data_IF_685251775913
#
_entry.id   IF_685251775913
#
_cell.length_a   1.000
_cell.length_b   1.000
_cell.length_c   1.000
_cell.angle_alpha   90.00
_cell.angle_beta   90.00
_cell.angle_gamma   90.00
#
_symmetry.space_group_name_H-M   'P 1'
#
loop_
_entity.id
_entity.type
_entity.pdbx_description
1 polymer ?
#
# COMPACT_ATOMS: atom_id res chain seq x y z
N UNK A 1 -6.82 -43.86 -7.34
CA UNK A 1 -7.65 -42.52 -7.24
C UNK A 1 -6.98 -41.08 -7.16
N UNK A 2 -7.50 -40.66 -8.39
CA UNK A 2 -7.91 -38.79 -8.80
C UNK A 2 -8.26 -37.94 -7.69
N UNK A 3 -7.05 -37.31 -7.57
CA UNK A 3 -7.65 -36.06 -6.08
C UNK A 3 -7.47 -34.61 -6.66
N UNK A 4 -8.13 -33.51 -6.37
CA UNK A 4 -7.70 -32.40 -6.84
C UNK A 4 -7.82 -31.51 -5.68
N UNK A 5 -6.55 -31.26 -5.27
CA UNK A 5 -6.34 -29.82 -4.08
C UNK A 5 -6.21 -28.81 -4.74
N UNK A 6 -7.76 -27.99 -3.79
CA UNK A 6 -7.36 -26.67 -3.95
C UNK A 6 -6.60 -25.85 -2.79
N UNK A 7 -5.55 -25.25 -3.47
CA UNK A 7 -4.89 -24.29 -2.44
C UNK A 7 -5.11 -22.95 -2.42
N UNK A 8 -5.82 -23.31 -0.61
CA UNK A 8 -6.09 -21.68 -0.45
C UNK A 8 -4.63 -21.22 0.67
N UNK A 9 -3.98 -20.50 0.09
CA UNK A 9 -3.41 -19.57 0.91
C UNK A 9 -3.04 -18.19 1.27
N UNK A 10 -3.35 -18.03 2.70
CA UNK A 10 -3.49 -16.37 2.70
C UNK A 10 -2.47 -15.21 2.38
N UNK A 11 -1.47 -15.68 1.48
CA UNK A 11 -0.93 -14.61 0.37
C UNK A 11 -1.03 -14.74 -0.47
N UNK A 12 -1.44 -15.81 -1.30
CA UNK A 12 -1.74 -15.88 -2.77
C UNK A 12 -3.03 -16.21 -3.29
N UNK A 13 -3.36 -14.32 -4.23
CA UNK A 13 -4.85 -13.90 -5.05
C UNK A 13 -4.85 -15.28 -5.76
N UNK A 14 -4.22 -16.43 -6.31
CA UNK A 14 -4.43 -17.28 -7.15
C UNK A 14 -4.97 -18.56 -6.57
N UNK A 15 -5.92 -19.57 -6.49
CA UNK A 15 -6.66 -20.88 -6.60
C UNK A 15 -5.23 -21.77 -7.52
N UNK A 16 -4.55 -22.00 -7.01
CA UNK A 16 -3.60 -23.42 -7.13
C UNK A 16 -4.39 -24.48 -7.16
N UNK A 17 -4.65 -25.18 -7.86
CA UNK A 17 -4.94 -26.82 -8.34
C UNK A 17 -3.94 -27.13 -9.15
N UNK A 18 -3.87 -28.36 -7.52
CA UNK A 18 -2.80 -29.70 -7.57
C UNK A 18 -3.48 -30.34 -7.68
N UNK A 19 -3.66 -31.79 -9.13
CA UNK A 19 -3.72 -32.91 -9.11
C UNK A 19 -2.99 -34.49 -8.93
N UNK A 20 -3.30 -35.15 -8.01
CA UNK A 20 -2.74 -36.33 -7.66
C UNK A 20 -3.14 -36.60 -7.91
N UNK A 21 -2.46 -38.48 -8.03
CA UNK A 21 -2.79 -39.59 -8.62
C UNK A 21 -2.24 -40.67 -7.51
N UNK A 22 -2.94 -40.96 -6.37
CA UNK A 22 -2.82 -41.74 -5.11
C UNK A 22 -3.57 -42.89 -4.79
N UNK A 23 -3.04 -44.06 -4.70
CA UNK A 23 -3.73 -45.33 -3.88
C UNK A 23 -4.48 -44.94 -2.85
N UNK A 24 -5.59 -45.72 -2.52
CA UNK A 24 -7.07 -45.77 -2.40
C UNK A 24 -6.56 -46.16 0.07
N UNK A 25 -5.58 -46.67 -0.38
CA UNK A 25 -4.75 -46.84 0.95
C UNK A 25 -3.97 -46.20 1.49
N UNK A 26 -3.98 -44.84 0.71
CA UNK A 26 -2.54 -43.50 1.08
C UNK A 26 -3.08 -43.10 2.45
N UNK A 27 -2.22 -42.80 2.96
CA UNK A 27 -3.09 -41.67 4.76
C UNK A 27 -2.42 -40.56 4.65
N UNK A 28 -3.24 -39.88 5.08
CA UNK A 28 -3.23 -38.29 5.22
C UNK A 28 -1.53 -37.87 5.71
N UNK A 29 -0.98 -38.79 6.15
CA UNK A 29 0.12 -38.05 6.22
C UNK A 29 1.34 -38.33 4.99
N UNK A 30 0.87 -39.41 3.99
CA UNK A 30 1.20 -39.59 3.54
C UNK A 30 1.25 -38.61 2.11
N UNK A 31 -0.43 -38.55 1.86
CA UNK A 31 -0.62 -37.00 1.12
C UNK A 31 -0.12 -35.65 1.17
N UNK A 32 -0.04 -35.28 2.67
CA UNK A 32 0.97 -34.63 2.98
C UNK A 32 2.37 -34.52 2.49
N UNK A 33 3.33 -35.62 2.46
CA UNK A 33 4.40 -35.36 2.33
C UNK A 33 4.09 -35.46 0.41
N UNK A 34 3.31 -35.68 -0.17
CA UNK A 34 3.41 -35.71 -1.67
C UNK A 34 2.94 -34.40 -2.01
N UNK A 35 2.14 -33.55 -1.37
CA UNK A 35 2.14 -32.07 -1.36
C UNK A 35 3.18 -31.32 -0.92
N UNK A 36 4.04 -31.65 0.27
CA UNK A 36 4.81 -30.76 0.14
C UNK A 36 6.26 -31.24 -1.00
N UNK A 37 6.15 -32.47 -1.59
CA UNK A 37 7.13 -32.68 -2.42
C UNK A 37 6.79 -31.89 -3.65
N UNK A 38 5.73 -31.80 -4.19
CA UNK A 38 4.79 -31.42 -5.63
C UNK A 38 4.75 -29.83 -5.23
N UNK A 39 4.03 -28.95 -3.87
CA UNK A 39 4.38 -27.89 -4.18
C UNK A 39 5.01 -27.36 -2.86
N UNK A 40 5.88 -27.72 -2.29
CA UNK A 40 6.90 -27.03 -1.60
C UNK A 40 6.59 -26.39 -0.32
N UNK A 41 5.30 -27.08 -0.18
CA UNK A 41 4.81 -26.55 1.36
C UNK A 41 4.94 -27.52 2.49
N UNK A 42 5.50 -27.01 3.90
CA UNK A 42 5.82 -27.83 4.89
C UNK A 42 4.31 -28.64 5.23
N UNK A 43 4.73 -29.91 5.42
CA UNK A 43 3.75 -30.60 6.51
C UNK A 43 2.72 -29.69 7.58
N UNK A 44 3.88 -29.22 8.11
CA UNK A 44 3.10 -28.47 9.75
C UNK A 44 2.73 -27.55 8.97
N UNK A 45 2.19 -27.04 7.78
CA UNK A 45 1.76 -25.67 7.64
C UNK A 45 0.58 -26.32 6.93
N UNK A 46 0.45 -27.22 6.85
CA UNK A 46 -0.90 -27.73 5.64
C UNK A 46 -1.85 -28.64 6.76
N UNK A 47 -2.71 -28.11 6.52
CA UNK A 47 -4.29 -28.06 7.02
C UNK A 47 -5.74 -28.91 5.51
N UNK A 48 -5.36 -30.13 5.37
CA UNK A 48 -6.44 -30.58 4.09
C UNK A 48 -7.80 -30.57 4.90
N UNK A 49 -8.70 -30.23 4.28
CA UNK A 49 -10.23 -30.56 4.52
C UNK A 49 -10.62 -31.50 3.41
N UNK A 50 -11.85 -32.17 3.94
CA UNK A 50 -12.42 -32.83 2.87
C UNK A 50 -13.95 -32.75 3.42
N UNK A 51 -15.09 -32.17 2.56
CA UNK A 51 -16.59 -31.68 2.78
C UNK A 51 -16.65 -30.94 3.93
N UNK A 52 -14.93 -30.11 4.38
CA UNK A 52 -15.15 -28.51 5.15
C UNK A 52 -14.67 -29.61 7.02
N UNK A 53 -14.78 -31.02 6.51
CA UNK A 53 -13.82 -31.68 8.22
C UNK A 53 -12.60 -31.98 7.87
N UNK A 54 -11.78 -30.88 8.41
CA UNK A 54 -10.41 -31.46 8.99
C UNK A 54 -9.78 -32.78 8.89
N UNK A 55 -8.93 -32.79 8.03
CA UNK A 55 -8.12 -34.28 7.97
C UNK A 55 -6.79 -34.47 9.05
N UNK A 56 -7.38 -34.27 10.33
CA UNK A 56 -6.13 -34.25 11.83
C UNK A 56 -5.52 -35.59 11.53
N UNK A 57 -5.94 -36.80 11.53
CA UNK A 57 -5.63 -38.04 11.78
C UNK A 57 -4.44 -38.70 10.62
N UNK A 58 -3.34 -38.08 11.38
CA UNK A 58 -2.10 -38.87 9.84
C UNK A 58 -2.26 -40.22 9.75
N UNK A 59 -2.51 -41.24 10.43
CA UNK A 59 -2.31 -42.62 10.39
C UNK A 59 -3.59 -43.18 9.49
N UNK A 60 -4.85 -42.53 9.27
CA UNK A 60 -5.89 -43.13 8.94
C UNK A 60 -5.89 -42.96 7.15
N UNK A 61 -6.46 -44.39 6.61
CA UNK A 61 -6.54 -43.91 4.99
C UNK A 61 -7.32 -43.04 4.75
N UNK A 62 -7.38 -42.52 3.39
CA UNK A 62 -8.34 -41.71 2.64
C UNK A 62 -9.41 -41.92 2.40
N UNK A 63 -9.59 -43.67 2.24
CA UNK A 63 -11.09 -44.62 2.03
C UNK A 63 -11.34 -44.52 3.94
N UNK A 64 -11.06 -44.61 4.84
CA UNK A 64 -11.25 -44.72 6.42
C UNK A 64 -12.28 -43.12 6.54
N UNK A 65 -11.92 -42.56 5.83
CA UNK A 65 -12.14 -40.88 6.20
C UNK A 65 -13.07 -40.34 4.47
N UNK A 66 -13.58 -41.74 3.94
CA UNK A 66 -14.80 -41.47 2.75
C UNK A 66 -14.72 -40.38 1.41
N UNK A 67 -12.70 -40.35 1.45
CA UNK A 67 -12.41 -39.91 0.52
C UNK A 67 -12.79 -40.56 -0.54
N UNK A 68 -13.25 -39.98 -1.54
CA UNK A 68 -13.34 -41.44 -3.20
C UNK A 68 -12.70 -40.61 -4.50
N UNK A 69 -12.69 -40.99 -5.16
CA UNK A 69 -12.28 -40.79 -6.91
C UNK A 69 -12.79 -39.29 -7.23
N UNK A 70 -12.01 -39.05 -7.21
CA UNK A 70 -12.72 -37.52 -8.42
C UNK A 70 -12.98 -36.55 -7.08
N UNK A 71 -12.65 -36.97 -5.85
CA UNK A 71 -12.96 -35.25 -4.75
C UNK A 71 -12.09 -34.52 -5.00
N UNK A 72 -12.49 -33.44 -4.34
CA UNK A 72 -11.86 -32.00 -4.31
C UNK A 72 -11.52 -31.98 -2.97
N UNK A 73 -10.03 -31.76 -2.40
CA UNK A 73 -9.93 -31.29 -1.07
C UNK A 73 -9.48 -29.81 -0.92
N UNK A 74 -9.97 -29.39 -0.20
CA UNK A 74 -9.08 -28.03 0.19
C UNK A 74 -7.63 -28.05 1.13
N UNK A 75 -6.79 -27.71 0.66
CA UNK A 75 -5.54 -27.59 1.17
C UNK A 75 -5.75 -25.87 1.74
N UNK A 76 -5.64 -25.72 3.22
CA UNK A 76 -5.41 -24.47 3.84
C UNK A 76 -3.60 -24.26 3.98
N UNK A 77 -3.01 -23.78 4.20
CA UNK A 77 -1.86 -23.45 4.36
C UNK A 77 -1.35 -22.07 5.16
N UNK A 78 -1.04 -22.85 6.58
CA UNK A 78 -0.90 -21.89 7.90
C UNK A 78 -0.04 -22.23 8.32
N UNK A 79 1.17 -21.19 8.88
CA UNK A 79 2.16 -21.22 9.60
C UNK A 79 1.59 -21.57 10.83
N UNK A 80 2.29 -22.68 11.69
CA UNK A 80 2.34 -22.62 12.99
C UNK A 80 3.32 -21.97 13.49
N UNK A 81 3.07 -20.50 13.39
CA UNK A 81 3.45 -19.78 14.46
C UNK A 81 2.68 -19.93 15.91
N UNK A 82 3.59 -20.77 17.03
CA UNK A 82 2.64 -20.95 18.25
C UNK A 82 2.24 -20.32 18.72
N UNK A 83 0.81 -19.89 18.54
CA UNK A 83 0.08 -19.16 19.65
C UNK A 83 -1.35 -19.67 20.05
N UNK A 84 -1.49 -21.00 20.30
CA UNK A 84 -2.77 -21.57 21.11
C UNK A 84 -2.24 -22.34 22.34
N UNK A 85 -2.96 -21.76 23.24
CA UNK A 85 -3.44 -22.36 24.49
C UNK A 85 -3.55 -23.57 24.68
N UNK A 86 -2.82 -24.85 25.38
CA UNK A 86 -3.24 -25.55 26.47
C UNK A 86 -2.30 -26.23 26.73
N UNK A 87 -1.86 -26.45 28.27
CA UNK A 87 -1.05 -27.02 28.97
C UNK A 87 -0.88 -28.07 28.96
N UNK A 88 -0.17 -28.98 28.37
CA UNK A 88 0.07 -30.13 28.50
C UNK A 88 1.66 -30.56 29.11
N UNK A 89 1.49 -30.32 30.91
CA UNK A 89 2.37 -30.81 31.79
C UNK A 89 3.36 -32.25 30.87
N UNK A 90 4.12 -31.57 30.87
CA UNK A 90 5.55 -32.87 29.91
C UNK A 90 6.80 -32.50 30.42
N UNK A 91 7.53 -32.46 31.90
CA UNK A 91 9.01 -31.81 31.80
C UNK A 91 9.89 -33.09 31.52
N UNK A 92 10.50 -31.77 30.31
CA UNK A 92 11.95 -32.83 29.67
C UNK A 92 13.02 -31.24 29.58
N UNK A 93 13.95 -31.58 30.43
CA UNK A 93 14.99 -30.83 29.93
C UNK A 93 15.41 -30.18 29.08
N UNK A 94 15.53 -29.13 28.09
CA UNK A 94 16.28 -29.07 27.33
C UNK A 94 17.11 -27.66 27.32
N UNK A 95 18.30 -28.02 26.69
CA UNK A 95 19.53 -27.47 27.50
C UNK A 95 19.50 -25.84 26.94
N UNK A 96 19.92 -24.56 27.97
CA UNK A 96 20.16 -23.88 27.16
C UNK A 96 20.80 -23.73 26.35
N UNK A 97 20.78 -23.25 24.88
CA UNK A 97 21.28 -22.56 23.83
C UNK A 97 21.63 -21.56 24.54
N UNK A 98 22.92 -21.22 24.55
CA UNK A 98 23.84 -19.89 24.91
C UNK A 98 23.35 -18.80 23.51
N UNK A 99 22.70 -18.10 23.51
CA UNK A 99 22.68 -16.93 22.55
C UNK A 99 24.18 -16.89 22.14
N UNK A 100 24.16 -16.50 20.63
CA UNK A 100 25.41 -17.22 19.51
C UNK A 100 25.76 -15.42 20.04
N UNK A 101 27.01 -15.31 20.34
CA UNK A 101 27.75 -14.65 20.30
C UNK A 101 28.77 -14.45 19.09
N UNK A 102 28.29 -13.79 18.29
CA UNK A 102 28.89 -13.37 16.85
C UNK A 102 28.00 -12.91 15.84
N UNK A 103 28.03 -11.60 15.91
CA UNK A 103 27.13 -10.49 15.17
C UNK A 103 27.44 -9.31 15.49
N UNK A 104 28.01 -9.19 16.85
CA UNK A 104 27.57 -7.65 17.68
C UNK A 104 29.18 -7.00 17.81
N UNK A 105 30.35 -7.40 17.44
CA UNK A 105 31.44 -6.82 17.65
C UNK A 105 32.12 -6.77 16.02
N UNK A 106 31.37 -5.31 15.33
CA UNK A 106 32.09 -4.89 13.78
C UNK A 106 33.32 -3.80 14.34
N UNK A 107 34.47 -4.06 13.69
CA UNK A 107 35.40 -3.55 13.74
C UNK A 107 35.28 -2.21 13.67
N UNK A 108 35.19 -1.05 14.20
CA UNK A 108 35.60 0.33 13.93
C UNK A 108 36.13 0.79 12.38
N UNK A 109 37.18 0.22 12.42
CA UNK A 109 38.39 0.24 11.60
C UNK A 109 37.92 -0.11 10.11
N UNK A 110 37.72 -1.28 9.85
CA UNK A 110 37.09 -2.15 8.96
C UNK A 110 35.55 -1.40 8.41
N UNK A 111 34.83 -0.76 9.17
CA UNK A 111 33.14 -0.21 8.84
C UNK A 111 33.86 1.50 8.22
N UNK A 112 34.64 1.79 8.44
CA UNK A 112 35.73 3.23 8.27
C UNK A 112 35.65 2.71 6.99
N UNK A 113 36.64 2.31 6.90
CA UNK A 113 37.41 1.47 5.59
C UNK A 113 36.50 1.74 4.35
N UNK A 114 35.24 0.80 4.37
CA UNK A 114 34.32 0.59 3.86
C UNK A 114 33.31 1.68 3.43
N UNK A 115 33.54 2.83 4.16
CA UNK A 115 33.02 4.21 4.29
C UNK A 115 33.59 4.81 3.22
N UNK A 116 35.41 5.01 3.51
CA UNK A 116 35.97 5.54 2.44
C UNK A 116 36.29 4.89 1.24
N UNK A 117 36.27 3.72 1.03
CA UNK A 117 36.28 3.17 -0.33
C UNK A 117 34.68 3.40 -0.61
N UNK A 118 33.44 3.41 -0.20
CA UNK A 118 31.85 3.64 -1.34
C UNK A 118 31.47 5.27 -1.07
N UNK A 119 31.52 5.93 -2.20
CA UNK A 119 31.08 7.62 -1.72
C UNK A 119 29.37 7.15 -1.67
N UNK A 120 28.46 6.31 -1.83
CA UNK A 120 27.24 6.50 -1.55
C UNK A 120 26.63 6.01 -0.36
N UNK A 121 27.72 4.85 -0.11
CA UNK A 121 27.22 5.04 1.50
C UNK A 121 27.82 6.02 2.22
N UNK A 122 28.91 6.50 2.42
CA UNK A 122 29.48 8.08 2.62
C UNK A 122 28.36 8.92 2.55
N UNK A 123 27.41 9.21 1.57
CA UNK A 123 26.18 10.60 1.56
C UNK A 123 25.31 10.07 1.93
N UNK A 124 24.70 8.62 2.61
CA UNK A 124 23.84 8.03 2.93
C UNK A 124 24.06 8.07 5.07
N UNK A 125 25.33 7.82 5.00
CA UNK A 125 25.50 8.32 6.52
C UNK A 125 25.74 9.71 6.86
N UNK A 126 26.23 10.34 6.08
CA UNK A 126 26.09 11.66 6.23
C UNK A 126 24.64 12.36 6.04
N UNK A 127 23.75 11.85 5.25
CA UNK A 127 22.16 11.99 5.79
C UNK A 127 22.00 11.79 7.11
N UNK A 128 21.78 10.45 7.28
CA UNK A 128 21.51 10.13 9.04
C UNK A 128 21.86 10.18 10.33
N UNK A 129 23.35 10.62 9.60
CA UNK A 129 24.21 10.60 11.44
C UNK A 129 25.74 11.83 10.97
N UNK A 130 25.31 12.94 10.51
CA UNK A 130 26.83 13.67 10.27
C UNK A 130 27.54 13.69 11.10
N UNK A 131 27.56 13.34 12.51
CA UNK A 131 28.40 13.53 13.26
C UNK A 131 29.86 12.66 12.76
N UNK A 132 28.99 11.55 12.47
CA UNK A 132 30.19 10.25 12.55
C UNK A 132 30.42 10.23 11.23
N UNK A 133 30.12 10.91 10.13
CA UNK A 133 30.29 11.23 8.62
C UNK A 133 31.40 12.27 8.64
N UNK A 134 31.52 13.63 9.38
CA UNK A 134 32.46 14.22 9.71
C UNK A 134 33.82 13.39 10.36
N UNK A 135 33.60 12.62 11.35
CA UNK A 135 35.05 11.82 11.75
C UNK A 135 35.42 10.53 10.88
N UNK A 136 35.04 10.62 9.24
CA UNK A 136 35.39 9.46 8.93
C UNK A 136 37.15 9.46 8.74
N UNK A 137 37.42 10.49 8.54
CA UNK A 137 38.66 10.72 8.32
C UNK A 137 40.17 10.76 9.42
N UNK A 138 39.03 10.40 10.45
CA UNK A 138 40.10 10.57 11.60
C UNK A 138 39.76 8.99 12.16
N UNK A 139 41.12 8.01 12.32
CA UNK A 139 40.49 6.76 12.57
C UNK A 139 40.05 6.73 14.32
N UNK A 140 40.57 7.47 15.35
CA UNK A 140 40.71 7.42 16.74
C UNK A 140 39.09 7.92 16.72
N UNK A 141 38.31 9.28 16.36
CA UNK A 141 37.66 9.68 16.51
C UNK A 141 36.16 9.11 16.36
N UNK A 142 36.23 8.58 14.97
CA UNK A 142 35.44 7.66 14.31
C UNK A 142 35.14 6.26 15.06
N UNK A 143 36.20 5.89 15.49
CA UNK A 143 36.35 4.96 16.45
C UNK A 143 35.80 4.76 17.63
N UNK A 144 35.75 5.84 18.60
CA UNK A 144 35.20 6.64 19.67
C UNK A 144 33.39 6.97 19.39
N UNK A 145 33.29 7.69 18.35
CA UNK A 145 31.77 7.54 17.98
C UNK A 145 31.21 6.29 17.71
N UNK A 146 31.82 5.58 17.35
CA UNK A 146 31.50 4.03 16.70
C UNK A 146 30.68 3.86 17.35
N UNK A 147 31.81 3.12 19.17
CA UNK A 147 31.52 2.55 20.01
C UNK A 147 30.12 3.16 20.85
N UNK A 148 30.58 4.75 21.17
CA UNK A 148 29.23 4.72 21.78
C UNK A 148 27.99 4.75 21.13
N UNK A 149 27.87 4.84 20.03
CA UNK A 149 26.60 4.30 19.28
C UNK A 149 26.50 3.65 19.15
N UNK A 150 26.85 1.96 19.17
CA UNK A 150 27.14 0.94 19.46
C UNK A 150 26.08 0.59 21.05
N UNK A 151 27.05 1.27 21.49
CA UNK A 151 26.39 1.29 23.42
C UNK A 151 25.15 1.93 23.82
N UNK A 152 25.18 2.56 23.22
CA UNK A 152 23.53 3.38 22.72
C UNK A 152 22.48 2.13 22.63
N UNK A 153 22.63 1.95 21.41
CA UNK A 153 21.72 1.20 20.51
C UNK A 153 21.20 -0.75 21.42
N UNK A 154 22.73 -0.46 21.86
CA UNK A 154 22.83 -2.12 23.03
C UNK A 154 22.16 -2.17 24.02
N UNK A 155 22.38 -1.10 24.87
CA UNK A 155 21.12 -0.72 25.77
C UNK A 155 19.34 -0.31 25.31
N UNK A 156 19.72 0.40 24.35
CA UNK A 156 18.10 0.30 24.11
C UNK A 156 17.41 -1.24 23.66
N UNK A 157 18.07 -1.73 22.62
CA UNK A 157 17.86 -3.13 22.22
C UNK A 157 17.73 -4.07 23.37
N UNK A 158 18.43 -3.84 25.18
CA UNK A 158 18.66 -4.73 26.04
C UNK A 158 17.17 -4.53 26.53
N UNK A 159 16.64 -2.87 27.42
CA UNK A 159 15.57 -2.33 27.62
C UNK A 159 14.81 -2.75 26.81
N UNK A 160 14.50 -2.76 25.30
CA UNK A 160 13.38 -3.46 24.87
C UNK A 160 13.46 -4.83 24.92
N UNK A 161 14.09 -5.50 24.70
CA UNK A 161 13.95 -6.71 25.24
C UNK A 161 13.42 -7.33 25.70
N UNK A 162 13.68 -6.60 27.71
CA UNK A 162 13.23 -6.15 28.93
C UNK A 162 12.17 -6.17 28.74
N UNK A 163 11.42 -5.14 28.36
CA UNK A 163 10.13 -4.93 28.14
C UNK A 163 9.29 -5.93 28.07
N UNK A 164 9.55 -6.22 26.66
CA UNK A 164 8.55 -7.18 25.78
C UNK A 164 8.91 -8.46 26.99
N UNK A 165 10.23 -8.85 27.40
CA UNK A 165 10.16 -10.51 28.66
C UNK A 165 9.28 -10.10 29.90
N UNK A 166 8.85 -8.73 30.44
CA UNK A 166 8.32 -8.25 31.05
C UNK A 166 6.35 -8.89 30.87
N UNK A 167 6.46 -7.94 29.52
CA UNK A 167 5.24 -7.83 29.22
C UNK A 167 4.83 -9.64 28.67
N UNK A 168 5.02 -10.39 28.58
CA UNK A 168 5.38 -11.69 28.38
C UNK A 168 5.78 -12.65 29.84
N UNK A 169 6.01 -12.31 30.76
CA UNK A 169 6.08 -12.96 32.17
C UNK A 169 5.29 -13.26 32.90
N UNK A 170 3.68 -12.92 32.83
CA UNK A 170 2.32 -13.89 32.44
C UNK A 170 1.35 -13.21 31.72
N UNK A 171 1.54 -14.83 30.76
CA UNK A 171 0.61 -15.19 29.72
C UNK A 171 -1.16 -14.74 30.11
N UNK A 172 -1.36 -14.26 31.66
CA UNK A 172 -2.81 -14.11 31.68
C UNK A 172 -2.99 -12.64 32.00
N UNK A 173 -2.00 -12.13 32.43
CA UNK A 173 -2.33 -10.06 32.42
C UNK A 173 -3.12 -9.73 31.24
N UNK A 174 -4.32 -8.78 31.89
CA UNK A 174 -4.72 -8.87 30.94
C UNK A 174 -4.77 -7.30 30.21
N UNK A 175 -3.88 -6.70 31.12
CA UNK A 175 -3.32 -5.28 30.84
C UNK A 175 -1.79 -5.65 30.02
N UNK A 176 -0.98 -6.17 30.13
CA UNK A 176 0.31 -7.13 29.09
C UNK A 176 -0.52 -7.34 28.15
N UNK A 177 -1.61 -7.83 27.71
CA UNK A 177 -2.07 -8.64 26.54
C UNK A 177 -2.48 -7.35 26.13
N UNK A 178 -3.30 -6.48 26.51
CA UNK A 178 -3.85 -5.44 25.87
C UNK A 178 -2.41 -4.96 25.31
N UNK A 179 -1.56 -4.28 26.10
CA UNK A 179 -0.36 -3.51 25.42
C UNK A 179 0.13 -4.68 24.03
N UNK A 180 0.28 -5.99 24.42
CA UNK A 180 0.87 -6.61 22.81
C UNK A 180 -0.44 -6.57 21.84
N UNK A 181 -1.46 -6.12 21.78
CA UNK A 181 -2.46 -6.47 21.11
C UNK A 181 -2.61 -5.11 20.43
N UNK A 182 -2.28 -3.89 21.05
CA UNK A 182 -2.23 -2.28 20.59
C UNK A 182 -0.70 -2.62 19.94
N UNK A 183 0.61 -2.97 19.65
CA UNK A 183 2.18 -2.74 19.03
C UNK A 183 1.79 -3.61 18.66
N UNK A 184 1.17 -5.15 18.27
CA UNK A 184 0.93 -5.70 16.87
C UNK A 184 0.09 -4.79 15.91
N UNK A 185 -1.24 -4.17 16.38
CA UNK A 185 -1.50 -3.71 15.53
C UNK A 185 -1.07 -2.32 15.17
N UNK A 186 -0.55 -1.77 15.59
CA UNK A 186 0.47 -0.38 15.17
C UNK A 186 1.28 -0.90 14.16
N UNK A 187 2.41 -1.73 14.48
CA UNK A 187 2.81 -2.52 13.56
C UNK A 187 2.46 -2.64 12.68
N UNK A 188 0.78 -3.74 11.85
CA UNK A 188 0.42 -4.23 10.63
C UNK A 188 -0.15 -2.99 9.94
N UNK A 189 -0.67 -1.97 11.07
CA UNK A 189 -1.19 -0.81 10.37
C UNK A 189 -0.17 0.15 9.84
N UNK A 190 0.98 -0.23 10.33
CA UNK A 190 2.26 0.88 9.31
C UNK A 190 3.02 -0.01 8.36
N UNK A 191 2.98 -1.84 8.45
CA UNK A 191 2.91 -1.93 7.70
C UNK A 191 1.97 -1.87 6.40
N UNK A 192 0.83 -2.16 6.85
CA UNK A 192 -0.37 -1.65 5.54
C UNK A 192 0.19 0.09 5.23
N UNK A 193 0.79 0.87 5.92
CA UNK A 193 0.57 1.71 5.40
C UNK A 193 2.19 2.61 4.48
N UNK A 194 3.15 1.54 4.65
CA UNK A 194 4.32 1.54 4.12
C UNK A 194 3.92 0.34 2.75
N UNK A 195 3.51 -0.72 2.46
CA UNK A 195 3.18 -1.47 1.20
C UNK A 195 2.55 -0.72 0.25
N UNK A 196 1.40 0.39 1.64
CA UNK A 196 0.75 1.36 0.69
C UNK A 196 1.55 2.33 -0.47
N UNK A 197 2.37 3.01 0.56
CA UNK A 197 3.40 3.57 -0.66
C UNK A 197 4.62 3.41 -1.30
N UNK A 198 4.98 2.22 -1.01
CA UNK A 198 5.91 1.36 -1.88
C UNK A 198 5.29 0.80 -3.35
N UNK A 199 3.82 0.14 -2.84
CA UNK A 199 3.02 -0.41 -4.14
C UNK A 199 2.30 0.63 -4.40
N UNK A 200 1.82 1.55 -4.17
CA UNK A 200 0.96 2.33 -4.50
C UNK A 200 1.15 3.70 -4.78
N UNK A 201 1.59 4.22 -5.66
CA UNK A 201 2.07 5.68 -5.58
C UNK A 201 1.03 6.38 -5.85
N UNK A 202 0.54 6.06 -6.84
CA UNK A 202 -0.42 7.02 -8.13
C UNK A 202 -2.14 6.26 -7.78
N UNK A 203 -2.87 5.34 -6.79
CA UNK A 203 -3.87 5.28 -6.66
C UNK A 203 -5.31 5.78 -6.70
N UNK A 204 -5.44 6.90 -7.17
CA UNK A 204 -6.66 8.01 -6.65
C UNK A 204 -7.35 8.70 -7.73
N UNK A 205 -8.11 7.55 -8.57
CA UNK A 205 -9.10 8.06 -9.67
C UNK A 205 -10.16 8.59 -8.94
N UNK A 206 -10.71 9.75 -9.36
CA UNK A 206 -11.68 10.76 -9.16
C UNK A 206 -12.46 11.23 -9.85
N UNK A 207 -13.69 10.93 -10.35
CA UNK A 207 -14.77 12.07 -10.97
C UNK A 207 -15.37 12.82 -10.05
N UNK A 208 -15.88 14.25 -11.14
CA UNK A 208 -16.83 14.83 -10.45
C UNK A 208 -18.08 14.54 -10.80
N UNK A 209 -18.87 14.49 -9.66
CA UNK A 209 -20.52 14.27 -9.32
C UNK A 209 -21.14 15.10 -9.00
N UNK A 210 -22.91 15.12 -8.88
CA UNK A 210 -23.26 16.05 -8.76
C UNK A 210 -24.49 15.39 -7.70
N UNK A 211 -24.68 15.41 -6.49
CA UNK A 211 -25.92 14.86 -5.88
C UNK A 211 -26.90 16.31 -5.40
N UNK A 212 -27.43 15.75 -5.83
CA UNK A 212 -28.93 16.92 -5.53
C UNK A 212 -28.95 18.30 -6.12
N UNK A 213 -27.78 18.22 -7.05
CA UNK A 213 -27.58 19.97 -7.53
C UNK A 213 -26.38 20.57 -7.11
N UNK A 214 -25.37 19.73 -6.21
CA UNK A 214 -23.76 19.82 -5.25
C UNK A 214 -22.87 19.41 -5.46
N UNK A 215 -22.15 19.95 -5.93
CA UNK A 215 -20.86 19.17 -7.09
C UNK A 215 -19.88 18.86 -5.87
N UNK A 216 -20.15 17.39 -6.39
CA UNK A 216 -19.57 16.06 -4.87
C UNK A 216 -18.25 15.44 -5.95
N UNK A 217 -17.40 15.72 -5.05
CA UNK A 217 -15.97 14.44 -5.67
C UNK A 217 -16.33 13.13 -5.06
N UNK A 218 -16.57 12.38 -5.98
CA UNK A 218 -16.15 10.64 -5.99
C UNK A 218 -15.10 10.19 -5.81
N UNK A 219 -14.94 9.56 -4.66
CA UNK A 219 -13.78 8.23 -5.03
C UNK A 219 -14.34 6.91 -5.78
N UNK A 220 -13.59 6.61 -6.70
CA UNK A 220 -13.95 5.20 -7.52
C UNK A 220 -13.31 3.95 -6.66
N UNK A 221 -14.23 2.96 -6.53
CA UNK A 221 -13.52 2.25 -5.34
C UNK A 221 -13.97 1.20 -5.90
N UNK A 222 -13.46 -0.14 -6.78
CA UNK A 222 -14.09 -1.39 -7.28
C UNK A 222 -13.61 -2.36 -5.90
N UNK A 223 -13.00 -2.18 -5.22
CA UNK A 223 -13.11 -3.12 -4.03
C UNK A 223 -13.28 -2.56 -3.08
N UNK A 224 -14.47 -1.92 -2.91
CA UNK A 224 -15.68 -1.61 -1.76
C UNK A 224 -16.68 -1.98 -2.41
N UNK A 225 -17.49 -3.21 -1.49
CA UNK A 225 -18.46 -3.34 -1.30
C UNK A 225 -19.40 -2.40 -1.99
N UNK A 226 -19.89 -1.40 -1.11
CA UNK A 226 -20.84 -0.64 -0.87
C UNK A 226 -20.32 0.85 -0.93
N UNK A 227 -21.12 1.49 -1.55
CA UNK A 227 -21.29 2.82 -1.88
C UNK A 227 -21.46 3.28 -0.51
N UNK A 228 -20.70 4.29 -0.51
CA UNK A 228 -20.33 5.08 1.31
C UNK A 228 -20.52 6.76 1.37
N UNK A 229 -21.31 7.28 1.77
CA UNK A 229 -21.23 8.63 1.87
C UNK A 229 -21.15 9.45 3.28
N UNK A 230 -20.32 10.23 3.16
CA UNK A 230 -19.86 10.96 4.56
C UNK A 230 -21.17 11.80 5.05
N UNK A 231 -21.57 12.21 6.69
CA UNK A 231 -22.39 12.74 6.60
C UNK A 231 -22.94 14.42 6.47
N UNK A 232 -21.42 14.62 6.48
CA UNK A 232 -20.77 16.36 6.14
C UNK A 232 -21.45 16.36 4.41
N UNK A 233 -21.27 15.40 4.06
CA UNK A 233 -21.83 15.71 2.40
C UNK A 233 -23.18 15.00 2.26
N UNK A 234 -23.92 14.28 2.64
CA UNK A 234 -25.20 14.02 3.23
C UNK A 234 -26.25 15.59 3.79
N UNK A 235 -25.22 16.37 4.53
CA UNK A 235 -25.92 17.45 5.20
C UNK A 235 -25.99 18.70 4.16
N UNK A 236 -24.64 19.12 2.98
CA UNK A 236 -24.52 19.62 2.25
C UNK A 236 -25.61 19.51 1.17
N UNK A 237 -25.49 18.30 0.61
CA UNK A 237 -26.87 17.70 -0.37
C UNK A 237 -28.19 17.72 0.24
N UNK A 238 -28.33 18.40 0.88
CA UNK A 238 -29.80 18.84 1.91
C UNK A 238 -30.40 17.12 1.44
N UNK A 239 -30.00 16.12 2.17
CA UNK A 239 -30.63 14.59 1.64
C UNK A 239 -30.41 13.50 3.16
N UNK A 240 -29.96 14.35 4.31
CA UNK A 240 -30.21 14.36 5.32
C UNK A 240 -31.97 13.50 5.92
N UNK A 241 -32.75 14.39 5.42
CA UNK A 241 -34.46 13.88 5.37
C UNK A 241 -34.32 12.30 4.64
N UNK A 242 -33.46 11.93 3.40
CA UNK A 242 -33.32 10.70 3.08
C UNK A 242 -32.72 9.26 3.72
N UNK A 243 -32.03 9.67 4.92
CA UNK A 243 -31.21 8.81 5.24
C UNK A 243 -32.23 7.48 6.51
N UNK A 244 -32.55 6.47 6.13
CA UNK A 244 -33.22 5.70 6.85
C UNK A 244 -32.19 5.20 8.44
N UNK A 245 -32.85 5.80 9.60
CA UNK A 245 -31.98 5.35 10.85
C UNK A 245 -32.42 3.42 11.00
N UNK A 246 -33.05 3.40 10.48
CA UNK A 246 -33.07 1.97 10.89
C UNK A 246 -32.21 0.91 10.63
N UNK A 247 -31.41 1.25 9.12
CA UNK A 247 -30.19 0.82 8.85
C UNK A 247 -29.16 1.24 9.75
N UNK A 248 -28.73 1.59 10.64
CA UNK A 248 -27.53 2.91 11.60
C UNK A 248 -27.17 1.50 12.26
N UNK A 249 -26.31 1.27 12.66
CA UNK A 249 -25.35 0.32 13.21
C UNK A 249 -23.34 0.34 13.60
N UNK A 250 -22.90 -0.26 13.86
CA UNK A 250 -21.56 -0.17 13.46
C UNK A 250 -21.25 -1.12 12.31
N UNK A 251 -20.12 -0.20 11.78
CA UNK A 251 -19.67 -0.87 10.40
C UNK A 251 -18.06 -1.62 10.95
N UNK A 252 -18.18 -3.13 11.11
CA UNK A 252 -17.02 -3.44 10.84
C UNK A 252 -16.35 -3.80 10.04
N UNK A 253 -15.09 -3.83 10.25
CA UNK A 253 -14.14 -4.23 9.02
C UNK A 253 -12.78 -3.54 9.16
N UNK A 254 -11.54 -2.93 8.16
CA UNK A 254 -10.59 -2.80 8.65
C UNK A 254 -10.62 -1.17 9.65
N UNK A 255 -11.63 -0.82 10.36
CA UNK A 255 -11.93 0.05 11.43
C UNK A 255 -13.00 -0.24 11.69
N UNK A 256 -13.58 0.29 12.98
CA UNK A 256 -15.06 0.69 13.59
C UNK A 256 -15.37 2.25 13.07
N UNK A 257 -17.01 2.13 12.37
CA UNK A 257 -16.88 3.30 12.18
C UNK A 257 -18.77 3.18 12.34
N UNK A 258 -19.80 4.15 12.91
CA UNK A 258 -20.64 4.50 13.11
C UNK A 258 -21.23 4.77 11.56
N UNK A 259 -22.24 3.60 11.37
CA UNK A 259 -23.50 4.04 10.09
C UNK A 259 -24.43 4.87 11.10
N UNK A 260 -25.04 6.09 9.97
CA UNK A 260 -26.60 6.88 10.58
C UNK A 260 -27.21 6.08 10.03
N UNK A 261 -27.21 5.42 9.14
CA UNK A 261 -28.11 5.00 8.33
C UNK A 261 -27.95 4.74 6.78
N UNK A 262 -29.05 4.24 5.93
CA UNK A 262 -28.78 4.37 4.66
C UNK A 262 -29.84 4.92 3.74
N UNK A 263 -29.22 5.70 3.12
CA UNK A 263 -30.32 6.23 1.71
C UNK A 263 -30.66 5.13 0.23
N UNK A 264 -32.22 4.81 0.42
CA UNK A 264 -32.01 3.65 -0.73
C UNK A 264 -32.42 4.20 -1.65
N UNK A 265 -32.98 5.24 -2.35
CA UNK A 265 -32.60 5.84 -3.47
C UNK A 265 -32.30 7.35 -3.60
N UNK A 266 -31.57 7.97 -4.00
CA UNK A 266 -31.27 9.55 -4.26
C UNK A 266 -30.38 9.13 -5.65
N UNK A 267 -31.14 10.69 -6.24
CA UNK A 267 -30.19 10.33 -8.19
C UNK A 267 -28.80 11.20 -8.17
N UNK A 268 -28.07 10.56 -8.36
CA UNK A 268 -26.96 11.31 -8.64
C UNK A 268 -26.58 12.08 -10.06
N UNK A 269 -26.48 13.07 -10.69
CA UNK A 269 -25.61 13.52 -11.76
C UNK A 269 -24.34 13.42 -12.10
N UNK A 270 -24.36 12.40 -12.90
CA UNK A 270 -22.45 12.19 -13.52
C UNK A 270 -22.64 12.69 -15.32
N UNK A 271 -22.19 13.31 -15.49
CA UNK A 271 -22.02 13.95 -16.67
C UNK A 271 -23.94 14.76 -16.94
N UNK A 272 -24.53 14.14 -17.89
CA UNK A 272 -25.81 14.82 -18.28
C UNK A 272 -26.90 13.64 -17.44
N UNK A 273 -26.35 12.70 -17.69
CA UNK A 273 -27.35 11.26 -16.46
C UNK A 273 -27.83 11.37 -15.31
N UNK A 274 -29.12 10.97 -14.56
CA UNK A 274 -29.57 10.67 -13.52
C UNK A 274 -29.43 9.57 -13.12
N UNK A 275 -28.65 8.98 -12.08
CA UNK A 275 -28.65 8.24 -11.73
C UNK A 275 -29.02 7.89 -10.69
N UNK A 276 -30.04 6.83 -10.09
CA UNK A 276 -31.14 6.19 -9.11
C UNK A 276 -30.14 5.53 -8.01
N UNK A 277 -28.94 5.76 -7.36
CA UNK A 277 -27.70 5.41 -6.17
C UNK A 277 -28.31 4.91 -5.21
N UNK A 278 -28.18 3.54 -4.63
CA UNK A 278 -28.21 3.69 -3.19
C UNK A 278 -26.93 3.84 -2.20
N UNK A 279 -26.90 4.07 -0.89
CA UNK A 279 -25.56 4.18 -0.17
C UNK A 279 -25.80 4.59 1.00
N UNK A 280 -24.79 4.07 1.97
CA UNK A 280 -24.35 4.00 3.35
C UNK A 280 -23.88 5.35 4.02
N UNK A 281 -24.55 5.97 4.77
CA UNK A 281 -24.03 7.15 5.40
C UNK A 281 -23.29 6.60 6.62
N UNK A 282 -22.22 7.01 6.42
CA UNK A 282 -20.87 6.44 7.56
C UNK A 282 -20.05 7.28 8.02
N UNK A 283 -19.46 7.67 9.44
CA UNK A 283 -18.70 8.49 9.77
C UNK A 283 -17.14 8.01 9.84
N UNK A 284 -16.38 8.89 9.51
CA UNK A 284 -15.30 8.22 10.09
C UNK A 284 -14.42 8.04 8.43
N UNK A 285 -14.78 8.49 7.26
CA UNK A 285 -14.49 8.67 6.01
C UNK A 285 -14.03 9.70 5.45
N UNK A 286 -12.57 10.16 5.44
CA UNK A 286 -12.14 11.49 4.90
C UNK A 286 -12.58 11.33 3.23
N UNK A 287 -13.59 11.16 2.89
CA UNK A 287 -13.95 11.05 1.23
C UNK A 287 -15.52 11.07 1.57
N UNK A 288 -16.06 12.41 0.37
CA UNK A 288 -17.14 12.62 0.65
C UNK A 288 -18.29 11.87 0.30
N UNK A 289 -17.68 11.32 -0.91
CA UNK A 289 -18.50 10.13 -1.55
C UNK A 289 -17.65 8.67 -2.06
N UNK A 290 -18.00 7.53 -1.74
CA UNK A 290 -17.02 6.82 -2.15
C UNK A 290 -18.59 5.66 -3.50
N UNK A 291 -17.85 5.87 -4.46
CA UNK A 291 -19.20 4.40 -5.25
C UNK A 291 -17.80 3.85 -5.59
N UNK A 292 -18.85 2.18 -5.30
CA UNK A 292 -18.62 1.18 -4.42
C UNK A 292 -18.82 0.32 -5.73
N UNK A 293 -18.15 -0.85 -5.74
CA UNK A 293 -18.95 -1.86 -7.09
C UNK A 293 -19.94 -2.28 -6.73
N UNK A 294 -20.88 -1.84 -5.33
CA UNK A 294 -22.72 -2.12 -6.30
C UNK A 294 -23.45 -1.29 -7.16
N UNK A 295 -23.05 0.10 -6.96
CA UNK A 295 -23.77 1.05 -8.16
C UNK A 295 -22.74 0.81 -9.22
N UNK A 296 -21.19 0.47 -9.10
CA UNK A 296 -20.46 0.59 -10.49
C UNK A 296 -20.92 -0.46 -11.44
N UNK A 297 -21.67 -2.08 -10.76
CA UNK A 297 -21.91 -2.76 -11.50
C UNK A 297 -23.39 -2.52 -12.02
N UNK A 298 -24.45 -1.73 -10.44
CA UNK A 298 -25.40 -1.90 -11.10
C UNK A 298 -25.75 -0.80 -12.71
N UNK A 299 -24.77 -0.05 -12.91
CA UNK A 299 -25.02 1.01 -14.04
C UNK A 299 -24.02 0.52 -15.06
N UNK A 300 -23.24 -0.74 -15.36
CA UNK A 300 -22.79 -1.35 -16.13
C UNK A 300 -21.59 -0.17 -16.40
N UNK A 301 -20.85 0.55 -15.02
CA UNK A 301 -19.79 1.12 -15.30
C UNK A 301 -18.29 0.96 -15.67
N UNK A 302 -17.49 1.04 -17.02
CA UNK A 302 -16.26 0.72 -17.31
C UNK A 302 -15.35 1.87 -16.78
N UNK A 303 -14.03 1.12 -15.99
CA UNK A 303 -13.25 2.36 -15.54
C UNK A 303 -12.29 1.91 -16.52
N UNK A 304 -12.51 2.67 -17.29
CA UNK A 304 -11.00 2.78 -18.39
C UNK A 304 -9.70 3.55 -17.85
N UNK A 305 -8.98 3.24 -17.54
CA UNK A 305 -7.83 3.28 -17.19
C UNK A 305 -6.85 3.85 -18.42
N UNK A 306 -6.97 3.24 -19.40
CA UNK A 306 -6.11 3.78 -20.26
C UNK A 306 -6.40 5.18 -20.90
N UNK A 307 -7.74 5.77 -20.88
CA UNK A 307 -8.23 6.90 -21.35
C UNK A 307 -8.40 7.84 -20.18
N UNK A 308 -7.66 7.05 -19.10
CA UNK A 308 -8.32 8.27 -17.96
C UNK A 308 -9.73 8.62 -17.36
N UNK A 309 -10.42 7.72 -17.64
CA UNK A 309 -11.69 8.16 -17.33
C UNK A 309 -12.96 6.55 -16.90
N UNK A 310 -14.36 7.24 -16.29
CA UNK A 310 -15.36 6.11 -15.51
C UNK A 310 -16.01 6.96 -17.15
N UNK A 311 -16.47 5.53 -17.50
CA UNK A 311 -17.40 5.42 -18.46
C UNK A 311 -18.62 4.91 -18.24
N UNK A 312 -20.31 5.52 -18.48
CA UNK A 312 -21.16 4.73 -17.74
C UNK A 312 -22.03 4.65 -18.51
N UNK A 313 -22.53 3.88 -19.10
CA UNK A 313 -23.69 3.65 -20.78
C UNK A 313 -22.40 4.24 -21.64
N UNK A 314 -23.16 5.41 -22.37
CA UNK A 314 -22.55 6.20 -23.35
C UNK A 314 -21.84 7.38 -22.83
N UNK A 315 -21.82 7.64 -21.36
CA UNK A 315 -21.15 9.21 -21.11
C UNK A 315 -19.85 8.59 -20.36
N UNK A 316 -18.96 9.15 -21.03
CA UNK A 316 -17.35 9.40 -20.33
C UNK A 316 -17.44 10.60 -19.34
N UNK A 317 -16.76 10.32 -17.92
CA UNK A 317 -16.28 11.51 -17.02
C UNK A 317 -15.06 11.02 -16.96
N UNK A 318 -14.00 12.24 -17.48
CA UNK A 318 -12.85 12.01 -17.19
C UNK A 318 -12.40 11.61 -15.74
N UNK A 319 -11.43 11.37 -15.24
CA UNK A 319 -10.93 11.94 -13.74
C UNK A 319 -10.34 12.56 -13.76
N UNK A 320 -10.02 13.48 -12.18
CA UNK A 320 -9.33 14.77 -11.54
C UNK A 320 -8.27 14.06 -11.78
N UNK A 321 -7.01 15.00 -12.40
CA UNK A 321 -6.02 15.19 -12.13
C UNK A 321 -5.39 15.62 -10.66
N UNK A 322 -4.32 15.18 -10.40
CA UNK A 322 -3.92 15.00 -9.07
C UNK A 322 -4.07 16.51 -8.52
N UNK A 323 -3.77 17.71 -8.92
CA UNK A 323 -3.74 19.09 -8.62
C UNK A 323 -5.13 19.22 -8.13
N UNK A 324 -6.36 18.51 -8.76
CA UNK A 324 -7.42 18.78 -8.40
C UNK A 324 -8.03 17.78 -7.47
N UNK A 325 -7.79 17.05 -6.65
CA UNK A 325 -7.71 16.27 -6.07
C UNK A 325 -7.80 17.34 -4.38
N UNK A 326 -8.84 17.37 -3.55
CA UNK A 326 -8.58 18.41 -1.92
C UNK A 326 -7.52 17.52 -1.47
N UNK A 327 -6.82 18.59 -1.14
CA UNK A 327 -5.70 18.32 -0.36
C UNK A 327 -5.69 18.42 1.75
N UNK A 328 -7.12 18.45 2.07
CA UNK A 328 -7.41 18.34 3.18
C UNK A 328 -7.47 16.41 3.69
N UNK A 329 -5.81 15.64 2.75
CA UNK A 329 -6.00 14.62 3.07
C UNK A 329 -4.48 14.93 3.87
N UNK A 330 -3.48 15.84 3.64
CA UNK A 330 -2.50 16.31 4.16
C UNK A 330 -2.20 16.54 5.76
N UNK A 331 -3.10 16.82 6.26
CA UNK A 331 -3.01 17.42 7.61
C UNK A 331 -4.45 17.29 8.29
N UNK A 332 -3.84 15.71 9.28
CA UNK A 332 -4.70 15.63 10.33
C UNK A 332 -4.29 16.45 11.55
N UNK A 333 -4.83 17.71 11.98
CA UNK A 333 -4.02 18.63 12.91
C UNK A 333 -5.08 18.01 14.00
N UNK A 334 -3.82 17.24 15.07
CA UNK A 334 -3.48 16.38 16.17
C UNK A 334 -4.47 17.44 17.34
N UNK A 335 -5.36 17.22 18.28
CA UNK A 335 -5.72 17.96 18.94
C UNK A 335 -4.88 18.57 19.92
N UNK A 336 -4.79 19.48 20.64
CA UNK A 336 -3.87 19.95 21.40
C UNK A 336 -3.62 20.38 22.62
N UNK A 337 -2.95 20.31 23.84
CA UNK A 337 -3.03 20.66 24.81
C UNK A 337 -1.85 21.81 25.40
N UNK A 338 -1.93 23.04 25.90
CA UNK A 338 -1.52 24.17 26.02
C UNK A 338 -0.69 23.26 27.52
N UNK A 339 0.71 23.93 27.05
CA UNK A 339 1.72 23.58 28.38
C UNK A 339 2.17 24.87 28.97
N UNK A 340 2.87 25.23 30.16
CA UNK A 340 3.46 26.42 30.53
C UNK A 340 4.87 26.32 29.89
N UNK A 341 4.61 28.03 29.32
CA UNK A 341 5.71 28.24 28.98
C UNK A 341 5.43 28.48 27.23
N UNK A 342 4.46 28.57 26.73
CA UNK A 342 3.47 28.50 25.64
C UNK A 342 4.16 27.26 24.32
N UNK A 343 4.66 26.31 24.90
CA UNK A 343 4.44 25.25 24.07
C UNK A 343 3.25 24.23 23.92
N UNK A 344 3.10 23.95 23.03
CA UNK A 344 1.82 22.91 22.50
C UNK A 344 1.83 21.41 22.87
N UNK A 345 1.35 20.59 23.18
CA UNK A 345 1.73 19.43 23.24
C UNK A 345 0.18 18.63 22.47
N UNK A 346 0.83 17.85 21.26
CA UNK A 346 0.03 17.37 20.84
C UNK A 346 -0.67 15.55 21.73
N UNK A 347 -1.89 15.79 21.51
CA UNK A 347 -2.79 14.87 22.69
C UNK A 347 -2.56 13.68 22.49
N UNK A 348 -2.24 13.15 21.06
CA UNK A 348 -1.80 11.97 20.47
C UNK A 348 -0.65 11.40 20.42
N UNK A 349 0.16 12.36 19.90
CA UNK A 349 1.52 12.13 19.53
C UNK A 349 2.73 12.58 20.90
N UNK A 350 2.11 13.46 22.00
CA UNK A 350 3.10 13.68 22.57
C UNK A 350 4.30 14.96 22.11
N UNK A 351 3.95 15.59 20.84
CA UNK A 351 4.92 15.98 20.79
C UNK A 351 4.46 17.27 20.94
N UNK A 352 5.69 17.84 21.45
CA UNK A 352 6.29 19.47 22.17
C UNK A 352 6.69 20.29 20.64
N UNK A 353 5.85 21.00 20.43
CA UNK A 353 5.79 22.32 19.71
C UNK A 353 6.16 23.60 20.51
N UNK A 354 7.42 24.67 19.74
CA UNK A 354 7.79 25.80 21.04
C UNK A 354 6.76 27.04 20.49
N UNK A 355 7.20 28.07 21.49
CA UNK A 355 6.24 29.27 21.04
C UNK A 355 6.84 29.87 19.96
N UNK A 356 5.80 29.92 18.94
CA UNK A 356 5.81 30.96 17.46
C UNK A 356 6.50 32.31 18.39
N UNK A 357 7.50 32.55 17.28
CA UNK A 357 7.96 34.15 17.28
C UNK A 357 6.99 35.19 16.27
N UNK A 358 6.84 36.27 17.02
CA UNK A 358 5.63 36.89 16.98
C UNK A 358 5.40 37.48 15.04
N UNK A 359 4.44 37.44 14.86
CA UNK A 359 4.12 37.80 13.11
C UNK A 359 3.68 39.13 13.35
N UNK A 360 4.30 39.78 12.35
CA UNK A 360 4.35 41.60 12.41
C UNK A 360 3.69 41.75 11.08
N UNK A 361 2.50 41.84 11.89
CA UNK A 361 1.19 42.89 11.22
C UNK A 361 1.04 43.87 10.04
N UNK A 362 0.45 43.35 9.03
CA UNK A 362 0.45 44.86 7.96
C UNK A 362 -1.09 44.39 7.50
N UNK A 363 -1.80 45.21 7.73
CA UNK A 363 -3.26 45.21 7.03
C UNK A 363 -3.48 46.25 5.77
N UNK A 364 -4.20 46.83 4.92
CA UNK A 364 -4.46 46.99 3.57
C UNK A 364 -4.38 48.03 3.42
N UNK A 365 -4.17 49.42 3.06
CA UNK A 365 -4.67 50.42 2.84
C UNK A 365 -4.18 51.10 1.34
N UNK A 366 -5.47 50.84 0.05
CA UNK A 366 -4.71 51.92 -1.01
C UNK A 366 -4.97 53.32 -0.72
N UNK A 367 -4.45 54.20 -1.50
CA UNK A 367 -5.47 54.96 -2.62
C UNK A 367 -4.72 55.01 -3.85
N UNK A 368 -5.88 55.47 -5.07
CA UNK A 368 -5.70 55.59 -6.48
C UNK A 368 -4.30 56.67 -6.62
N UNK A 369 -3.71 56.33 -7.95
CA UNK A 369 -4.04 57.52 -8.87
C UNK A 369 -2.88 57.35 -10.30
N UNK A 370 -3.60 57.47 -10.85
CA UNK A 370 -2.71 57.64 -12.54
C UNK A 370 -1.63 58.61 -12.69
N UNK A 371 -0.30 58.36 -13.28
CA UNK A 371 -0.33 59.07 -14.79
C UNK A 371 1.34 58.99 -15.28
N UNK A 372 2.16 58.55 -16.07
CA UNK A 372 2.76 58.87 -17.74
C UNK A 372 3.97 59.93 -17.38
N UNK A 373 4.94 59.16 -17.61
CA UNK A 373 6.23 59.45 -18.75
C UNK A 373 6.99 58.94 -18.53
N UNK A 374 8.16 58.74 -19.69
CA UNK A 374 9.44 57.76 -20.01
C UNK A 374 10.66 59.20 -19.30
N UNK A 375 12.09 58.62 -19.93
CA UNK A 375 12.61 57.82 -20.30
C UNK A 375 14.08 56.97 -19.26
N UNK A 376 14.16 55.62 -19.89
CA UNK A 376 15.56 55.06 -19.54
C UNK A 376 16.30 53.99 -20.71
N UNK A 377 17.60 54.39 -20.85
CA UNK A 377 17.90 53.66 -21.82
C UNK A 377 18.61 52.23 -21.68
N UNK A 378 19.23 51.66 -22.58
CA UNK A 378 19.23 50.19 -23.22
C UNK A 378 19.97 49.06 -22.10
N UNK A 379 19.32 47.80 -22.45
CA UNK A 379 19.74 46.66 -22.16
C UNK A 379 20.10 45.79 -23.20
N UNK A 380 21.31 44.70 -23.29
CA UNK A 380 21.50 44.52 -24.72
C UNK A 380 20.37 43.14 -25.35
N UNK A 381 20.71 43.21 -26.76
CA UNK A 381 20.27 42.12 -27.72
C UNK A 381 20.80 41.22 -27.35
N UNK A 382 20.04 40.17 -27.61
CA UNK A 382 20.55 38.47 -27.48
C UNK A 382 19.63 37.65 -29.17
N UNK A 383 20.63 37.42 -29.54
CA UNK A 383 20.05 36.77 -31.09
C UNK A 383 19.04 36.21 -31.25
N UNK A 384 18.43 36.01 -32.62
CA UNK A 384 17.25 35.40 -32.67
C UNK A 384 17.43 33.92 -32.71
N UNK A 385 16.88 32.47 -32.14
CA UNK A 385 16.79 31.28 -32.32
C UNK A 385 15.65 31.02 -33.61
N UNK A 386 16.69 30.39 -34.30
CA UNK A 386 16.17 29.06 -35.25
C UNK A 386 15.21 28.40 -35.08
N UNK A 387 13.95 28.61 -35.91
CA UNK A 387 13.02 27.05 -36.10
C UNK A 387 13.24 25.88 -36.06
N UNK A 388 12.84 24.90 -35.62
CA UNK A 388 13.64 23.22 -35.58
C UNK A 388 13.66 22.95 -37.13
N UNK A 389 14.78 22.11 -37.05
CA UNK A 389 14.54 21.71 -38.27
C UNK A 389 14.09 20.00 -38.70
N UNK A 390 13.42 19.56 -39.53
CA UNK A 390 13.31 18.38 -39.53
C UNK A 390 14.00 17.01 -39.17
N UNK A 391 13.40 15.84 -38.65
CA UNK A 391 13.72 15.00 -37.99
C UNK A 391 14.69 14.25 -38.88
N UNK A 392 15.96 13.34 -38.47
CA UNK A 392 16.71 12.89 -38.96
C UNK A 392 16.00 11.17 -39.84
N UNK A 393 16.20 11.42 -40.91
CA UNK A 393 15.89 10.23 -41.84
C UNK A 393 16.13 8.98 -41.47
N UNK A 394 15.27 7.60 -41.36
CA UNK A 394 15.85 6.41 -40.98
C UNK A 394 17.65 6.03 -41.88
N UNK A 395 17.83 5.70 -40.83
CA UNK A 395 19.54 4.81 -41.55
C UNK A 395 18.97 3.55 -42.22
N UNK A 396 19.94 3.47 -43.44
CA UNK A 396 19.67 2.27 -44.68
C UNK A 396 19.62 1.39 -43.48
N UNK A 397 20.85 0.98 -42.45
CA UNK A 397 21.26 -0.27 -41.70
C UNK A 397 19.87 -0.31 -41.21
N UNK A 398 19.65 0.51 -40.35
CA UNK A 398 17.89 0.21 -39.26
C UNK A 398 16.85 -0.40 -40.43
N UNK A 399 16.77 0.07 -41.59
CA UNK A 399 15.74 -0.19 -42.33
C UNK A 399 16.49 -2.02 -42.72
N UNK A 400 17.97 -2.12 -43.21
CA UNK A 400 18.15 -3.62 -43.50
C UNK A 400 17.91 -4.70 -42.38
N UNK A 401 17.71 -4.45 -40.82
CA UNK A 401 17.69 -4.79 -39.67
C UNK A 401 16.72 -5.54 -39.79
N UNK A 402 15.22 -4.69 -40.15
CA UNK A 402 13.90 -5.06 -39.76
C UNK A 402 13.47 -6.04 -40.89
N UNK A 403 14.05 -5.53 -42.21
CA UNK A 403 13.94 -6.47 -43.25
C UNK A 403 14.27 -8.15 -43.11
N UNK A 404 15.85 -7.97 -42.22
CA UNK A 404 16.33 -9.20 -42.12
C UNK A 404 15.22 -10.10 -41.04
N UNK A 405 14.57 -9.34 -40.18
CA UNK A 405 13.59 -9.86 -39.72
C UNK A 405 12.11 -10.61 -40.25
N UNK A 406 12.42 -10.08 -41.46
CA UNK A 406 11.05 -11.00 -42.13
C UNK A 406 9.89 -9.91 -42.93
N UNK A 407 10.21 -8.61 -42.39
CA UNK A 407 9.33 -7.89 -42.59
C UNK A 407 9.83 -6.39 -43.77
N UNK A 408 8.66 -6.19 -44.99
CA UNK A 408 8.95 -5.53 -45.94
C UNK A 408 9.45 -4.46 -46.11
N UNK A 409 10.53 -3.60 -46.89
CA UNK A 409 11.07 -2.19 -47.04
C UNK A 409 9.87 -1.46 -46.28
N UNK A 410 9.05 -1.39 -46.91
CA UNK A 410 8.01 -0.19 -46.85
C UNK A 410 7.25 -0.14 -45.57
N UNK A 411 7.17 -1.34 -44.92
CA UNK A 411 6.56 -1.41 -43.22
C UNK A 411 7.82 -0.81 -42.00
N UNK A 412 9.42 -1.40 -42.15
CA UNK A 412 10.42 -1.30 -41.88
C UNK A 412 10.69 0.09 -41.45
N UNK A 413 10.62 0.94 -43.10
CA UNK A 413 10.60 2.65 -43.00
C UNK A 413 9.52 3.30 -42.02
N UNK A 414 8.39 2.83 -42.31
CA UNK A 414 7.01 3.46 -41.52
C UNK A 414 7.34 2.96 -40.01
N UNK A 415 7.49 1.98 -39.48
CA UNK A 415 7.34 1.47 -37.93
C UNK A 415 8.92 2.50 -37.77
N UNK A 416 10.10 2.73 -37.92
CA UNK A 416 11.10 3.38 -37.86
C UNK A 416 11.04 4.59 -37.91
N UNK A 417 9.68 5.41 -38.77
CA UNK A 417 9.24 6.65 -38.73
C UNK A 417 8.50 7.02 -38.04
N UNK A 418 7.66 6.02 -37.59
CA UNK A 418 6.69 6.19 -36.18
C UNK A 418 7.59 6.14 -34.64
N UNK A 419 9.28 5.41 -35.24
CA UNK A 419 9.96 5.13 -33.55
C UNK A 419 10.62 6.06 -33.13
N UNK A 420 10.98 7.10 -34.32
CA UNK A 420 11.98 8.27 -34.23
C UNK A 420 13.41 7.71 -34.45
N UNK A 421 13.17 6.33 -35.39
CA UNK A 421 14.23 6.09 -36.07
C UNK A 421 15.07 4.70 -34.95
N UNK A 422 14.25 4.74 -33.79
CA UNK A 422 14.71 3.46 -32.91
C UNK A 422 14.14 1.52 -33.33
N UNK A 423 15.12 0.81 -33.98
CA UNK A 423 14.89 -0.49 -34.13
C UNK A 423 14.58 -1.24 -33.46
N UNK A 424 14.59 -0.96 -31.75
CA UNK A 424 14.05 -2.44 -30.95
C UNK A 424 12.63 -2.06 -31.16
N UNK A 425 12.21 -0.54 -30.99
CA UNK A 425 10.60 -0.29 -30.77
C UNK A 425 9.63 -0.27 -32.07
N UNK A 426 10.60 -0.65 -33.10
CA UNK A 426 10.24 -0.61 -34.56
C UNK A 426 9.64 -2.11 -34.73
N UNK A 427 10.62 -3.01 -34.42
CA UNK A 427 10.53 -4.59 -34.58
C UNK A 427 9.56 -4.52 -33.45
N UNK A 428 9.33 -4.19 -32.13
CA UNK A 428 8.15 -4.19 -31.34
C UNK A 428 6.80 -4.02 -31.67
N UNK A 429 7.14 -2.86 -32.50
CA UNK A 429 5.66 -2.19 -33.48
C UNK A 429 4.96 -3.02 -34.42
N UNK A 430 5.94 -3.88 -35.24
CA UNK A 430 5.92 -4.68 -36.52
C UNK A 430 5.55 -6.26 -35.83
N UNK A 431 5.47 -6.84 -34.69
CA UNK A 431 5.74 -7.84 -34.13
C UNK A 431 4.08 -8.04 -33.84
N UNK A 432 3.32 -6.52 -33.03
CA UNK A 432 2.24 -6.53 -32.35
C UNK A 432 1.07 -6.12 -32.99
N UNK A 433 1.39 -5.61 -34.51
CA UNK A 433 0.33 -5.73 -35.39
C UNK A 433 0.62 -6.95 -36.15
#
# INVERSE_FOLDING_TARGET
MRLTLNIASEEALEQDLLNLEVPTETTVGSLKGMVQAEAQIPTTSQHIYHNGQLLSDDNKTLEQLQVVDGDMLALHVRDIIGNTGVPQSGAAQQPARRPAASRDEQDPEVIRLQLLGNPRMRQEVQRAQPELAAAVENPQRFAQLFRQMQDLERRERMMRQQHIADLNADPFDIDAQTRIAEMIREERVQENLQNAIEHNPEGKSRPVMHVNGHKVKAFVDSGAQATIMSPSCAESCGIMRLVDKRFAGIARGVGTANILGRVHSAQIKIGSLFLPCSFTVMEGKDVDLLLGLDMLKRHQACIDLSKDKLVIQDVEVPFLGEAEIPRSFEEVSEPTVEGPGGTTIGGRSGAISGPAGPAAATTPAAPAAQAVATPQPPRPIQPPQAAPAPAPAPSAESIDQLVALGFSREEAINALNACDGNVEFAAGLLFQG
#
